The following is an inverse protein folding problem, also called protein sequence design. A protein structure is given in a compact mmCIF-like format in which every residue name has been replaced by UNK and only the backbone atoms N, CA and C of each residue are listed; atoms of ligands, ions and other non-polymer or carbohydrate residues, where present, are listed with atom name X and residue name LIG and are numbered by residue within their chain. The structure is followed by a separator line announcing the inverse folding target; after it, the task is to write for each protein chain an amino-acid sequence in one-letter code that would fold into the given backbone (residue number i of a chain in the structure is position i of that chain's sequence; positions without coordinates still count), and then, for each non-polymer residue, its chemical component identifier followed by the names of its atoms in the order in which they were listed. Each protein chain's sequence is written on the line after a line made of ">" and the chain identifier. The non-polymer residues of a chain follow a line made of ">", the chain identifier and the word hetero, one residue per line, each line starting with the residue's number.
data_IF_551811878226
#
_entry.id   IF_551811878226
#
_cell.length_a   1.000
_cell.length_b   1.000
_cell.length_c   1.000
_cell.angle_alpha   90.00
_cell.angle_beta   90.00
_cell.angle_gamma   90.00
#
_symmetry.space_group_name_H-M   'P 1'
#
loop_
_entity.id
_entity.type
_entity.pdbx_description
1 polymer ?
#
# COMPACT_ATOMS: atom_id res chain seq x y z
N UNK A 1 32.11 39.78 8.91
CA UNK A 1 30.89 39.54 10.09
C UNK A 1 29.93 39.24 9.27
N UNK A 2 30.16 37.23 9.61
CA UNK A 2 29.42 36.61 8.75
C UNK A 2 27.92 36.14 9.44
N UNK A 3 26.48 36.52 9.03
CA UNK A 3 25.84 36.63 10.19
C UNK A 3 25.10 34.82 9.82
N UNK A 4 25.59 34.21 11.44
CA UNK A 4 24.76 32.97 11.18
C UNK A 4 23.35 32.91 11.65
N UNK A 5 22.63 32.73 10.19
CA UNK A 5 20.92 32.62 10.37
C UNK A 5 20.64 31.38 11.46
N UNK A 6 20.82 31.49 12.61
CA UNK A 6 19.98 30.79 13.25
C UNK A 6 18.79 30.30 12.66
N UNK A 7 18.75 28.99 11.99
CA UNK A 7 17.24 28.61 11.91
C UNK A 7 16.63 28.00 13.06
N UNK A 8 15.42 28.81 13.09
CA UNK A 8 14.75 27.71 14.70
C UNK A 8 14.45 26.95 14.99
N UNK A 9 14.49 25.75 15.96
CA UNK A 9 14.66 24.63 15.49
C UNK A 9 13.27 24.19 16.32
N UNK A 10 12.33 23.98 14.84
CA UNK A 10 11.43 24.01 15.15
C UNK A 10 11.31 22.16 15.12
N UNK A 11 10.71 21.52 16.10
CA UNK A 11 10.91 20.71 16.73
C UNK A 11 9.60 19.47 15.54
N UNK A 12 10.08 18.92 14.92
CA UNK A 12 9.10 18.11 13.91
C UNK A 12 8.77 17.37 15.14
N UNK A 13 7.40 16.46 14.17
CA UNK A 13 7.13 15.54 14.61
C UNK A 13 7.01 14.09 13.70
N UNK A 14 7.72 13.32 14.06
CA UNK A 14 7.74 12.01 13.58
C UNK A 14 6.51 11.17 13.13
N UNK A 15 5.72 10.36 12.66
CA UNK A 15 5.34 9.73 12.07
C UNK A 15 5.94 8.17 12.38
N UNK A 16 5.74 7.49 13.69
CA UNK A 16 7.05 5.93 14.17
C UNK A 16 6.48 5.18 13.31
N UNK A 17 5.80 4.79 12.39
CA UNK A 17 5.32 4.16 11.80
C UNK A 17 6.05 3.94 10.36
N UNK A 18 6.30 5.52 9.24
CA UNK A 18 6.68 5.66 8.18
C UNK A 18 8.17 6.00 8.02
N UNK A 19 8.11 7.23 9.52
CA UNK A 19 9.33 7.99 9.95
C UNK A 19 9.36 9.29 8.75
N UNK A 20 8.01 9.61 8.50
CA UNK A 20 7.40 11.10 7.93
C UNK A 20 7.34 11.98 8.71
N UNK A 21 8.23 13.33 8.43
CA UNK A 21 8.15 14.43 9.51
C UNK A 21 7.15 14.96 8.91
N UNK A 22 6.46 15.98 10.19
CA UNK A 22 5.47 17.07 9.88
C UNK A 22 5.91 18.13 11.07
N UNK A 23 5.43 19.36 10.25
CA UNK A 23 6.04 20.96 11.11
C UNK A 23 4.92 20.50 11.81
N UNK A 24 3.59 20.01 12.31
CA UNK A 24 2.36 20.50 13.13
C UNK A 24 2.13 18.88 14.00
N UNK A 25 1.88 18.98 14.43
CA UNK A 25 1.21 17.83 14.78
C UNK A 25 -0.45 17.50 14.63
N UNK A 26 -1.30 18.44 14.35
CA UNK A 26 -2.13 18.51 13.75
C UNK A 26 -2.19 17.67 12.27
N UNK A 27 -1.38 17.69 11.82
CA UNK A 27 -1.03 16.62 10.10
C UNK A 27 -0.30 15.55 10.55
N UNK A 28 0.63 15.26 11.59
CA UNK A 28 0.84 13.78 11.98
C UNK A 28 -0.61 12.86 12.23
N UNK A 29 -1.33 13.87 13.22
CA UNK A 29 -3.01 12.66 13.53
C UNK A 29 -3.83 12.68 12.36
N UNK A 30 -3.74 14.17 11.39
CA UNK A 30 -4.06 13.52 9.95
C UNK A 30 -3.54 12.49 9.11
N UNK A 31 -2.79 12.17 9.51
CA UNK A 31 -1.72 11.23 8.72
C UNK A 31 -2.04 9.74 9.36
N UNK A 32 -2.01 9.98 10.82
CA UNK A 32 -2.28 8.50 11.47
C UNK A 32 -4.28 8.34 10.72
N UNK A 33 -4.50 9.11 10.82
CA UNK A 33 -6.15 8.55 10.32
C UNK A 33 -6.35 8.19 8.59
N UNK A 34 -5.42 8.67 8.14
CA UNK A 34 -5.52 8.12 6.45
C UNK A 34 -4.35 6.89 6.81
N UNK A 35 -3.44 6.60 7.79
CA UNK A 35 -1.94 5.34 7.64
C UNK A 35 -2.21 5.19 8.76
N UNK A 36 -3.36 4.34 9.60
CA UNK A 36 -3.28 4.08 10.79
C UNK A 36 -2.22 2.79 11.54
N UNK A 37 -1.46 2.79 12.84
CA UNK A 37 -0.31 2.45 13.03
C UNK A 37 -0.55 0.62 12.81
N UNK A 38 -1.94 0.16 13.00
CA UNK A 38 -2.14 -0.76 12.66
C UNK A 38 -2.05 -1.18 11.05
N UNK A 39 -1.59 -0.13 9.99
CA UNK A 39 -1.30 -0.52 8.69
C UNK A 39 -0.13 0.22 8.03
N UNK A 40 1.04 -0.56 8.76
CA UNK A 40 1.83 0.46 8.49
C UNK A 40 3.12 0.47 7.18
N UNK A 41 2.45 -0.90 5.85
CA UNK A 41 2.69 -0.51 4.88
C UNK A 41 2.08 0.52 3.66
N UNK A 42 2.24 1.50 3.30
CA UNK A 42 1.51 2.63 2.67
C UNK A 42 2.50 2.13 0.90
N UNK A 43 0.88 2.12 0.31
CA UNK A 43 1.15 2.51 -1.32
C UNK A 43 1.74 3.78 -1.43
N UNK A 44 2.99 3.52 -2.16
CA UNK A 44 3.40 5.13 -2.48
C UNK A 44 2.53 6.19 -3.47
N UNK A 45 1.89 4.86 -4.61
CA UNK A 45 1.09 5.94 -5.41
C UNK A 45 0.01 6.49 -5.35
N UNK A 46 -0.59 5.79 -4.48
CA UNK A 46 -2.15 6.03 -4.17
C UNK A 46 -2.34 6.55 -2.40
N UNK A 47 -1.45 6.00 -1.54
CA UNK A 47 -1.21 6.39 -0.12
C UNK A 47 -2.22 5.63 0.81
N UNK A 48 -2.56 4.74 0.00
CA UNK A 48 -3.13 3.36 0.92
C UNK A 48 -2.35 2.91 1.53
N UNK A 49 -2.91 2.17 3.45
CA UNK A 49 -2.23 1.89 4.49
C UNK A 49 -2.77 0.45 3.89
N UNK A 50 -2.17 -0.76 4.64
CA UNK A 50 -1.94 -2.10 4.46
C UNK A 50 -1.58 -2.60 5.81
N UNK A 51 -1.94 -3.55 6.84
CA UNK A 51 -1.80 -4.44 7.42
C UNK A 51 -0.58 -5.32 7.85
N UNK A 52 -0.07 -5.70 5.91
CA UNK A 52 1.06 -6.59 5.71
C UNK A 52 1.73 -6.21 4.57
N UNK A 53 2.79 -6.37 4.42
CA UNK A 53 3.79 -6.66 3.02
C UNK A 53 3.39 -6.60 2.11
N UNK A 54 2.28 -8.39 2.32
CA UNK A 54 2.04 -8.69 1.08
C UNK A 54 0.77 -8.44 0.47
N UNK A 55 0.08 -8.02 0.88
CA UNK A 55 -1.49 -7.01 0.90
C UNK A 55 -0.84 -5.98 0.17
N UNK A 56 -0.07 -5.34 0.91
CA UNK A 56 0.93 -4.28 -0.36
C UNK A 56 1.22 -4.31 -1.62
N UNK A 57 2.22 -5.66 -2.20
CA UNK A 57 2.62 -6.35 -3.04
C UNK A 57 1.57 -6.59 -4.00
N UNK A 58 0.48 -7.36 -3.21
CA UNK A 58 -0.54 -7.36 -4.01
C UNK A 58 -1.16 -6.29 -4.83
N UNK A 59 -1.96 -5.32 -4.21
CA UNK A 59 -2.19 -4.31 -4.51
C UNK A 59 -1.36 -3.18 -5.31
N UNK A 60 -0.14 -3.05 -5.29
CA UNK A 60 0.71 -2.76 -6.52
C UNK A 60 0.54 -3.40 -7.72
N UNK A 61 0.32 -4.86 -7.83
CA UNK A 61 -0.39 -5.36 -8.86
C UNK A 61 -1.23 -5.01 -9.80
N UNK A 62 -2.37 -4.22 -8.69
CA UNK A 62 -3.60 -3.72 -9.54
C UNK A 62 -2.62 -2.50 -10.26
N UNK A 63 -2.09 -1.69 -9.81
CA UNK A 63 -1.46 -0.38 -10.68
C UNK A 63 -0.37 -0.70 -12.17
N UNK A 64 0.59 -1.98 -11.82
CA UNK A 64 1.06 -2.35 -12.70
C UNK A 64 0.44 -3.24 -13.73
N UNK A 65 -0.88 -3.19 -13.20
CA UNK A 65 -2.12 -4.18 -14.88
C UNK A 65 -1.15 -5.65 -14.62
N UNK A 66 -0.25 -5.90 -13.56
CA UNK A 66 -0.15 -7.29 -13.72
C UNK A 66 -0.62 -8.28 -12.88
N UNK A 67 -0.95 -9.19 -14.07
CA UNK A 67 -1.90 -10.78 -13.58
C UNK A 67 -1.13 -11.84 -13.95
N UNK A 68 -0.21 -12.30 -13.34
CA UNK A 68 0.54 -13.48 -13.31
C UNK A 68 0.02 -14.79 -13.14
N UNK A 69 -1.38 -14.77 -13.04
CA UNK A 69 -1.90 -16.11 -12.52
C UNK A 69 -3.18 -16.26 -13.81
N UNK A 70 -2.37 -16.98 -14.69
CA UNK A 70 -3.31 -17.40 -15.85
C UNK A 70 -4.38 -18.96 -15.82
N UNK A 71 -5.12 -18.64 -16.07
CA UNK A 71 -6.13 -19.78 -15.98
C UNK A 71 -6.21 -20.96 -17.08
N UNK A 72 -5.79 -22.34 -16.73
CA UNK A 72 -5.57 -23.54 -17.88
C UNK A 72 -6.23 -23.58 -18.99
N UNK A 73 -7.44 -23.58 -18.48
CA UNK A 73 -8.75 -23.82 -19.39
C UNK A 73 -9.28 -22.90 -20.57
N UNK A 74 -9.07 -21.62 -19.94
CA UNK A 74 -9.69 -20.25 -21.01
C UNK A 74 -8.63 -19.09 -21.04
N UNK A 75 -7.45 -19.21 -20.27
CA UNK A 75 -6.58 -18.38 -20.62
C UNK A 75 -6.79 -16.44 -20.06
N UNK A 76 -7.59 -16.63 -19.05
CA UNK A 76 -8.06 -15.43 -18.11
C UNK A 76 -6.79 -15.66 -16.82
N UNK A 77 -6.73 -14.50 -16.97
CA UNK A 77 -5.27 -13.84 -16.34
C UNK A 77 -6.44 -13.01 -14.85
N UNK A 78 -5.53 -13.32 -13.73
CA UNK A 78 -5.85 -13.15 -12.20
C UNK A 78 -4.59 -12.39 -11.85
N UNK A 79 -5.01 -11.04 -10.72
CA UNK A 79 -4.27 -10.77 -9.93
C UNK A 79 -3.14 -11.57 -8.34
N UNK A 80 -4.08 -12.19 -7.82
CA UNK A 80 -3.94 -13.32 -6.98
C UNK A 80 -4.23 -14.25 -7.24
N UNK A 81 -3.78 -15.75 -6.69
CA UNK A 81 -3.81 -16.86 -7.05
C UNK A 81 -5.04 -17.70 -6.65
N UNK A 82 -5.37 -17.22 -5.29
CA UNK A 82 -6.92 -17.70 -4.49
C UNK A 82 -8.09 -17.19 -5.99
N UNK A 83 -8.33 -16.35 -6.01
CA UNK A 83 -9.29 -15.67 -7.57
C UNK A 83 -9.05 -16.60 -8.33
N UNK A 84 -8.47 -17.03 -9.32
CA UNK A 84 -7.66 -17.93 -9.80
C UNK A 84 -8.35 -19.57 -9.46
N UNK A 85 -7.88 -19.92 -8.49
CA UNK A 85 -8.45 -21.09 -8.05
C UNK A 85 -9.57 -21.49 -8.28
N UNK A 86 -10.24 -20.61 -7.34
CA UNK A 86 -12.00 -20.19 -7.18
C UNK A 86 -12.53 -19.96 -8.83
N UNK A 87 -11.86 -19.22 -9.96
CA UNK A 87 -12.17 -19.28 -11.32
C UNK A 87 -11.92 -20.61 -11.89
N UNK A 88 -11.02 -21.39 -11.28
CA UNK A 88 -10.60 -22.65 -12.57
C UNK A 88 -11.96 -24.15 -11.95
N UNK A 89 -12.16 -23.47 -10.14
CA UNK A 89 -13.55 -24.67 -9.79
C UNK A 89 -14.40 -24.35 -10.13
N UNK A 90 -14.99 -22.86 -10.69
CA UNK A 90 -16.08 -23.38 -11.67
C UNK A 90 -15.91 -23.86 -13.22
N UNK A 91 -15.02 -23.61 -13.94
CA UNK A 91 -14.00 -24.67 -15.02
C UNK A 91 -15.47 -26.00 -14.45
N UNK A 92 -14.71 -26.43 -13.69
CA UNK A 92 -14.47 -28.28 -13.00
C UNK A 92 -16.16 -29.05 -12.52
N UNK A 93 -16.83 -27.80 -12.14
CA UNK A 93 -18.26 -27.20 -11.40
C UNK A 93 -19.39 -27.24 -12.67
N UNK A 94 -19.01 -26.39 -13.64
CA UNK A 94 -19.97 -25.85 -14.65
C UNK A 94 -19.27 -26.61 -15.93
N UNK A 95 -18.68 -27.08 -16.62
CA UNK A 95 -17.84 -27.94 -17.85
C UNK A 95 -18.30 -26.24 -18.86
N UNK A 96 -17.33 -25.47 -18.22
CA UNK A 96 -17.34 -23.93 -18.91
C UNK A 96 -16.20 -24.46 -19.55
#
# INVERSE_FOLDING_TARGET
>A
MSASTILPSNKLHECSVCGTMFQFLKHLRMHYHQNPPDRPHVCGQCGRAFGTPSDLETHQRDHARERPHLCSHCGKTFIQKGNMNEHEEMHRLYKL
#
